data_IF_866149819579
#
_entry.id   IF_866149819579
#
_cell.length_a   1.000
_cell.length_b   1.000
_cell.length_c   1.000
_cell.angle_alpha   90.00
_cell.angle_beta   90.00
_cell.angle_gamma   90.00
#
_symmetry.space_group_name_H-M   'P 1'
#
loop_
_entity.id
_entity.type
_entity.pdbx_description
1 polymer ?
#
# COMPACT_ATOMS: atom_id res chain seq x y z
N UNK A 1 41.60 -5.64 -19.85
CA UNK A 1 40.50 -5.46 -19.86
C UNK A 1 39.42 -4.89 -18.80
N UNK A 2 38.65 -4.05 -19.27
CA UNK A 2 38.40 -2.81 -18.40
C UNK A 2 36.81 -3.03 -18.29
N UNK A 3 36.72 -3.36 -16.82
CA UNK A 3 35.43 -2.97 -16.09
C UNK A 3 34.95 -1.82 -15.89
N UNK A 4 33.36 -1.94 -16.46
CA UNK A 4 32.09 -0.37 -16.50
C UNK A 4 32.53 -0.28 -15.16
N UNK A 5 31.17 0.72 -15.02
CA UNK A 5 31.39 1.45 -13.36
C UNK A 5 29.74 1.27 -12.92
N UNK A 6 29.19 -0.46 -13.39
CA UNK A 6 28.11 -1.08 -13.13
C UNK A 6 27.55 -1.66 -11.89
N UNK A 7 28.75 -2.41 -12.26
CA UNK A 7 29.63 -3.36 -10.82
C UNK A 7 29.72 -3.28 -9.29
N UNK A 8 29.74 -1.70 -9.19
CA UNK A 8 29.76 -0.91 -7.40
C UNK A 8 28.60 -0.97 -6.53
N UNK A 9 27.41 -1.56 -7.24
CA UNK A 9 26.40 -0.91 -5.89
C UNK A 9 26.33 -2.01 -5.39
N UNK A 10 26.39 -3.08 -5.31
CA UNK A 10 26.27 -4.79 -4.52
C UNK A 10 27.07 -4.97 -3.72
N UNK A 11 27.53 -3.81 -2.49
CA UNK A 11 27.78 -4.42 -1.19
C UNK A 11 28.42 -3.61 -0.69
N UNK A 12 27.62 -3.22 0.66
CA UNK A 12 27.81 -1.87 1.14
C UNK A 12 27.20 -1.90 2.68
N UNK A 13 27.12 -3.20 3.26
CA UNK A 13 26.79 -3.49 4.67
C UNK A 13 27.88 -4.62 5.31
N UNK A 14 29.11 -3.75 5.63
CA UNK A 14 29.61 -4.18 6.82
C UNK A 14 31.01 -3.49 6.95
N UNK A 15 31.14 -2.74 8.12
CA UNK A 15 32.45 -2.17 8.79
C UNK A 15 33.74 -2.78 8.51
N UNK A 16 35.26 -2.29 8.81
CA UNK A 16 36.19 -2.39 9.52
C UNK A 16 37.24 -2.67 8.53
N UNK A 17 38.34 -1.25 7.70
CA UNK A 17 39.34 -2.11 7.93
C UNK A 17 40.19 -0.60 8.25
N UNK A 18 40.67 -1.31 9.55
CA UNK A 18 41.89 -0.54 10.52
C UNK A 18 42.45 -0.16 9.41
N UNK A 19 43.44 0.71 9.72
CA UNK A 19 44.77 1.23 8.68
C UNK A 19 46.02 0.72 8.63
N UNK A 20 46.32 -0.28 8.13
CA UNK A 20 47.59 -1.06 8.71
C UNK A 20 48.93 0.23 8.00
N UNK A 21 49.38 0.39 9.12
CA UNK A 21 50.87 1.09 9.41
C UNK A 21 51.36 0.38 8.46
N UNK A 22 52.41 1.36 7.36
CA UNK A 22 53.70 0.85 6.41
C UNK A 22 54.37 1.93 7.04
N UNK A 23 55.47 1.26 8.33
CA UNK A 23 56.49 2.48 8.83
C UNK A 23 57.65 1.91 7.48
N UNK A 24 57.93 2.98 7.12
CA UNK A 24 58.96 2.98 6.45
C UNK A 24 60.21 4.44 7.40
N UNK A 25 61.08 3.92 7.77
CA UNK A 25 62.00 4.43 8.67
C UNK A 25 63.21 5.58 8.00
N UNK A 26 62.60 7.22 8.15
CA UNK A 26 63.51 7.87 8.51
C UNK A 26 63.85 8.58 9.35
N UNK A 27 64.70 8.47 10.08
CA UNK A 27 64.86 8.94 11.12
C UNK A 27 65.13 10.60 10.82
N UNK A 28 63.73 11.21 11.67
CA UNK A 28 63.71 13.29 11.48
C UNK A 28 62.47 12.86 12.76
N UNK A 29 63.04 13.52 14.28
CA UNK A 29 61.81 13.55 14.82
C UNK A 29 60.97 14.74 14.33
N UNK A 30 60.00 14.76 13.90
CA UNK A 30 59.05 15.48 13.46
C UNK A 30 57.89 15.43 14.73
N UNK A 31 58.19 16.73 15.32
CA UNK A 31 57.26 16.74 16.36
C UNK A 31 55.58 16.38 15.85
N UNK A 32 55.35 15.47 16.77
CA UNK A 32 53.92 14.73 16.38
C UNK A 32 52.95 15.73 17.29
N UNK A 33 52.26 16.36 16.32
CA UNK A 33 50.92 17.20 16.94
C UNK A 33 49.79 16.44 16.03
N UNK A 34 49.44 15.17 16.72
CA UNK A 34 48.34 14.96 16.55
C UNK A 34 47.16 15.31 17.06
N UNK A 35 46.46 16.47 16.53
CA UNK A 35 45.43 17.34 16.52
C UNK A 35 44.16 16.63 16.77
N UNK A 36 43.12 17.22 17.67
CA UNK A 36 42.13 16.78 17.52
C UNK A 36 41.07 16.97 16.39
N UNK A 37 40.62 16.41 15.83
CA UNK A 37 39.88 15.85 14.33
C UNK A 37 38.42 16.18 14.27
N UNK A 38 37.91 16.55 12.90
CA UNK A 38 36.17 16.26 13.31
C UNK A 38 36.10 15.50 12.01
N UNK A 39 35.19 14.41 11.62
CA UNK A 39 34.44 14.39 10.21
C UNK A 39 33.11 14.81 10.36
N UNK A 40 32.08 14.88 9.09
CA UNK A 40 31.11 14.75 9.12
C UNK A 40 30.22 13.83 8.05
N UNK A 41 28.98 13.09 8.25
CA UNK A 41 29.00 12.64 7.57
C UNK A 41 27.17 12.24 7.58
N UNK A 42 26.42 11.78 6.82
CA UNK A 42 26.82 11.27 5.30
C UNK A 42 27.97 12.38 3.93
N UNK A 43 28.16 11.54 3.67
CA UNK A 43 29.41 12.39 2.62
C UNK A 43 28.96 12.92 1.44
N UNK A 44 27.36 12.17 0.67
CA UNK A 44 26.54 12.99 -0.09
C UNK A 44 25.30 11.86 0.30
N UNK A 45 24.18 12.74 -0.02
CA UNK A 45 22.80 12.36 0.33
C UNK A 45 21.65 13.02 -0.66
N UNK A 46 20.22 12.52 -0.52
CA UNK A 46 19.61 12.75 -1.58
C UNK A 46 18.06 12.79 -0.71
N UNK A 47 17.47 14.20 -0.75
CA UNK A 47 15.88 14.01 -0.27
C UNK A 47 15.22 14.48 -1.44
N UNK A 48 13.77 14.47 -0.98
CA UNK A 48 12.68 15.04 -2.08
C UNK A 48 12.85 16.83 -1.23
N UNK A 49 12.36 17.82 -2.28
CA UNK A 49 11.72 19.23 -1.11
C UNK A 49 11.13 18.97 -0.44
N UNK A 50 10.53 19.24 1.03
CA UNK A 50 10.17 19.00 2.23
C UNK A 50 10.24 18.37 3.16
N UNK A 51 11.29 17.64 2.91
CA UNK A 51 11.89 16.92 4.14
C UNK A 51 12.95 17.34 4.69
N UNK A 52 13.28 16.40 6.06
CA UNK A 52 14.28 16.31 6.81
C UNK A 52 15.17 15.74 6.55
N UNK A 53 17.12 16.35 6.60
CA UNK A 53 17.99 15.82 6.53
C UNK A 53 19.01 16.31 7.46
N UNK A 54 19.87 15.16 8.39
CA UNK A 54 20.45 15.43 9.04
C UNK A 54 22.28 14.96 8.88
N UNK A 55 22.67 15.54 9.57
CA UNK A 55 24.33 15.47 9.33
C UNK A 55 24.75 15.31 10.92
N UNK A 56 25.87 14.13 10.82
CA UNK A 56 26.42 14.08 12.18
C UNK A 56 27.87 14.07 11.93
N UNK A 57 28.41 15.20 13.23
CA UNK A 57 29.80 15.39 13.27
C UNK A 57 30.34 14.05 14.09
N UNK A 58 31.64 13.68 13.49
CA UNK A 58 32.52 12.98 14.67
C UNK A 58 33.75 13.74 15.07
N UNK A 59 33.80 13.92 16.36
CA UNK A 59 34.88 14.13 16.65
C UNK A 59 35.75 13.43 17.41
N UNK A 60 37.05 13.37 17.57
CA UNK A 60 38.12 12.82 18.12
C UNK A 60 39.10 13.47 18.51
N UNK A 61 39.93 12.76 19.53
CA UNK A 61 41.48 13.11 20.37
C UNK A 61 42.13 13.21 19.23
N UNK A 62 43.93 13.26 19.24
CA UNK A 62 44.88 12.74 18.93
C UNK A 62 44.98 11.57 19.07
N UNK A 63 44.62 10.50 19.33
CA UNK A 63 44.52 9.09 19.59
C UNK A 63 43.30 8.26 19.26
N UNK A 64 42.64 9.26 18.76
CA UNK A 64 41.21 8.72 17.71
C UNK A 64 40.27 8.36 18.64
N UNK A 65 40.55 8.59 20.13
CA UNK A 65 39.43 8.79 21.22
C UNK A 65 37.93 9.99 20.79
N UNK A 66 37.02 9.10 21.09
CA UNK A 66 35.64 10.28 20.89
C UNK A 66 35.67 11.13 22.16
N UNK A 67 35.72 12.33 21.44
CA UNK A 67 35.47 13.64 22.61
C UNK A 67 34.21 14.23 22.72
N UNK A 68 33.24 13.61 24.15
CA UNK A 68 32.22 14.69 24.63
C UNK A 68 32.27 15.44 25.17
N UNK A 69 31.23 16.29 25.33
CA UNK A 69 31.00 17.77 25.74
C UNK A 69 31.50 18.91 24.50
N UNK A 70 31.90 18.61 23.39
CA UNK A 70 32.22 19.40 22.61
C UNK A 70 31.49 20.35 21.67
N UNK A 71 31.27 21.64 21.89
CA UNK A 71 30.22 22.24 21.14
C UNK A 71 30.75 22.01 19.35
N UNK A 72 30.18 21.55 18.51
CA UNK A 72 30.22 21.89 17.28
C UNK A 72 29.18 22.69 16.73
N UNK A 73 29.70 23.58 15.83
CA UNK A 73 29.23 24.77 14.95
C UNK A 73 29.03 24.15 13.44
N UNK A 74 27.57 24.34 12.72
CA UNK A 74 27.53 23.50 11.39
C UNK A 74 26.74 25.10 10.75
N UNK A 75 27.48 24.55 8.94
CA UNK A 75 26.90 25.59 8.48
C UNK A 75 26.90 25.35 7.26
N UNK A 76 25.74 25.89 6.66
CA UNK A 76 25.73 25.07 4.77
C UNK A 76 25.86 26.23 3.95
N UNK A 77 27.10 25.98 3.69
CA UNK A 77 28.41 26.94 2.68
C UNK A 77 27.60 27.76 1.70
N UNK A 78 27.04 26.98 0.69
CA UNK A 78 26.38 27.26 -0.40
C UNK A 78 25.45 25.62 -0.58
N UNK A 79 24.74 26.53 -1.82
CA UNK A 79 23.40 26.08 -2.45
C UNK A 79 21.91 26.77 -1.86
N UNK A 80 20.96 26.50 -2.40
CA UNK A 80 19.36 26.94 -1.90
C UNK A 80 19.59 27.24 -0.67
N UNK A 81 19.77 26.45 0.27
CA UNK A 81 20.29 26.73 2.04
C UNK A 81 21.26 27.30 2.46
N UNK A 82 22.16 27.99 1.72
CA UNK A 82 23.15 28.84 1.89
C UNK A 82 22.85 29.97 3.17
N UNK A 83 24.10 29.71 4.04
CA UNK A 83 23.67 30.83 5.56
C UNK A 83 22.83 29.99 6.75
N UNK A 84 22.54 29.06 6.67
CA UNK A 84 21.85 28.31 7.28
C UNK A 84 22.37 27.40 8.38
N UNK A 85 22.41 27.66 9.74
CA UNK A 85 23.29 27.39 10.50
C UNK A 85 22.68 26.41 12.37
N UNK A 86 23.67 25.83 12.55
CA UNK A 86 23.33 24.69 13.98
C UNK A 86 24.44 25.07 14.77
N UNK A 87 24.29 24.52 16.03
CA UNK A 87 25.14 23.90 16.82
C UNK A 87 25.01 23.06 17.65
N UNK A 88 25.23 21.95 17.96
CA UNK A 88 25.29 20.66 18.60
C UNK A 88 26.71 20.58 19.54
N UNK A 89 26.06 19.81 21.14
CA UNK A 89 27.43 19.30 21.24
C UNK A 89 27.97 17.78 21.90
N UNK A 90 28.58 17.40 21.52
CA UNK A 90 28.96 15.63 21.21
C UNK A 90 28.72 15.16 22.57
N UNK A 91 27.98 13.94 22.28
CA UNK A 91 27.43 12.84 23.30
C UNK A 91 28.75 12.35 23.50
N UNK A 92 28.40 10.89 24.16
CA UNK A 92 29.39 10.47 24.75
C UNK A 92 30.54 9.39 23.81
N UNK A 93 30.18 9.27 23.07
CA UNK A 93 30.49 8.39 21.43
C UNK A 93 30.89 9.70 20.31
N UNK A 94 31.27 10.77 21.20
CA UNK A 94 31.84 11.71 19.96
C UNK A 94 31.00 12.43 19.13
N UNK A 95 29.63 11.85 19.11
CA UNK A 95 28.47 12.27 18.02
C UNK A 95 27.82 13.83 18.28
N UNK A 96 27.49 14.74 17.44
CA UNK A 96 26.78 15.90 17.02
C UNK A 96 25.82 16.05 16.02
N UNK A 97 24.78 16.43 16.20
CA UNK A 97 23.67 16.47 14.34
C UNK A 97 23.26 17.58 14.39
N UNK A 98 23.07 17.87 13.29
CA UNK A 98 22.47 19.24 12.95
C UNK A 98 21.40 18.42 11.62
N UNK A 99 20.06 18.87 11.70
CA UNK A 99 18.88 18.77 11.28
C UNK A 99 18.62 19.83 10.53
N UNK A 100 17.92 19.64 9.12
CA UNK A 100 17.47 21.02 8.75
C UNK A 100 16.17 20.64 7.93
N UNK A 101 15.40 21.46 6.85
CA UNK A 101 14.16 21.59 6.02
C UNK A 101 14.64 21.94 4.50
N UNK A 102 14.35 20.85 3.89
CA UNK A 102 14.75 21.52 2.31
C UNK A 102 13.61 21.97 1.66
N UNK A 103 13.63 23.37 1.71
CA UNK A 103 12.68 24.48 1.33
C UNK A 103 12.62 24.82 -0.45
N UNK A 104 13.93 24.21 -0.97
CA UNK A 104 14.03 24.66 -2.31
C UNK A 104 15.30 23.52 -3.07
N UNK A 105 14.76 22.79 -4.14
CA UNK A 105 15.60 22.40 -5.04
C UNK A 105 17.22 22.93 -5.11
N UNK A 106 18.21 22.10 -5.12
CA UNK A 106 19.52 22.26 -5.51
C UNK A 106 20.40 21.13 -4.14
N UNK A 107 21.78 21.80 -4.91
CA UNK A 107 22.43 21.39 -3.98
C UNK A 107 23.55 22.10 -2.69
N UNK A 108 22.95 21.73 -1.70
CA UNK A 108 23.95 22.13 -0.56
C UNK A 108 25.52 21.56 -0.57
N UNK A 109 25.97 22.51 0.35
CA UNK A 109 27.35 22.05 0.85
C UNK A 109 27.79 22.55 1.97
N UNK A 110 28.05 21.38 3.26
CA UNK A 110 27.66 21.75 4.32
C UNK A 110 29.08 21.34 5.37
N UNK A 111 29.30 22.06 6.21
CA UNK A 111 30.90 22.28 6.95
C UNK A 111 30.39 22.17 8.25
N UNK A 112 31.28 21.64 9.56
CA UNK A 112 31.13 21.30 10.63
C UNK A 112 32.66 21.95 11.10
N UNK A 113 32.47 22.77 12.60
CA UNK A 113 33.64 22.71 12.90
C UNK A 113 33.87 22.83 14.18
N UNK A 114 34.61 23.27 15.41
CA UNK A 114 35.09 23.20 16.72
C UNK A 114 35.86 23.94 17.13
N UNK A 115 36.01 24.41 18.13
CA UNK A 115 37.15 24.54 18.61
C UNK A 115 37.96 24.12 19.61
N UNK A 116 39.25 23.65 19.29
CA UNK A 116 39.94 22.48 20.08
C UNK A 116 41.02 23.24 21.41
N UNK A 117 41.18 21.70 21.90
CA UNK A 117 42.27 22.39 23.61
C UNK A 117 42.99 24.00 23.41
N UNK A 118 43.66 23.80 22.18
CA UNK A 118 44.51 24.75 22.06
C UNK A 118 44.03 26.12 21.77
N UNK A 119 42.63 26.44 21.60
CA UNK A 119 42.27 27.45 21.05
C UNK A 119 42.29 27.51 19.64
N UNK A 120 42.17 26.30 18.81
CA UNK A 120 42.23 26.30 17.22
C UNK A 120 41.12 25.90 16.69
N UNK A 121 41.04 26.68 15.55
CA UNK A 121 39.22 26.07 14.94
C UNK A 121 39.78 25.09 13.94
N UNK A 122 39.12 23.63 14.53
CA UNK A 122 39.45 22.76 13.30
C UNK A 122 38.34 22.77 13.05
N UNK A 123 37.97 22.34 11.29
CA UNK A 123 37.33 21.82 10.24
C UNK A 123 36.40 21.10 9.72
N UNK A 124 35.88 20.44 9.23
CA UNK A 124 35.20 18.63 8.95
C UNK A 124 35.85 18.81 7.22
N UNK A 125 35.70 17.51 6.98
CA UNK A 125 35.31 17.69 5.19
C UNK A 125 34.34 18.04 4.93
N UNK A 126 33.98 18.81 3.52
CA UNK A 126 32.80 18.95 3.19
C UNK A 126 31.68 18.38 2.64
N UNK A 127 30.23 17.86 3.03
CA UNK A 127 29.21 17.03 2.67
C UNK A 127 28.24 17.84 1.51
N UNK A 128 28.06 17.14 0.90
CA UNK A 128 26.90 17.41 -0.03
C UNK A 128 25.56 17.05 0.37
N UNK A 129 24.26 17.79 -0.15
CA UNK A 129 22.85 17.31 0.16
C UNK A 129 22.31 18.21 -0.99
N UNK A 130 21.97 16.59 -1.77
CA UNK A 130 21.11 17.35 -3.01
C UNK A 130 19.42 17.13 -2.31
N UNK A 131 18.68 18.14 -2.90
CA UNK A 131 17.03 18.50 -2.60
C UNK A 131 17.29 18.60 -4.34
N UNK A 132 15.72 17.56 -4.50
CA UNK A 132 15.04 17.40 -5.78
C UNK A 132 13.66 17.52 -5.40
N UNK A 133 13.08 18.48 -6.39
CA UNK A 133 11.70 18.20 -6.59
C UNK A 133 11.19 16.75 -7.02
N UNK A 134 10.53 15.87 -6.56
CA UNK A 134 10.17 14.95 -7.64
C UNK A 134 9.87 15.30 -9.15
N UNK A 135 10.06 15.11 -9.98
CA UNK A 135 9.78 15.27 -11.49
C UNK A 135 8.85 13.86 -11.70
N UNK A 136 7.60 13.87 -11.49
CA UNK A 136 7.06 12.93 -12.46
C UNK A 136 7.24 12.95 -14.30
N UNK A 137 7.80 11.68 -14.77
CA UNK A 137 7.76 11.56 -16.52
C UNK A 137 9.24 11.92 -16.41
N UNK A 138 10.43 11.52 -15.69
CA UNK A 138 11.90 12.03 -16.06
C UNK A 138 12.14 10.30 -16.10
N UNK A 139 11.49 9.60 -16.43
CA UNK A 139 11.97 7.87 -16.91
C UNK A 139 12.28 6.69 -15.25
N UNK A 140 12.50 7.45 -14.56
CA UNK A 140 12.66 6.86 -12.75
C UNK A 140 11.91 7.11 -12.35
N UNK A 141 11.16 5.44 -11.32
CA UNK A 141 10.36 5.61 -10.03
C UNK A 141 11.37 6.78 -8.77
N UNK A 142 10.68 8.03 -8.75
CA UNK A 142 11.50 8.61 -7.33
C UNK A 142 10.79 8.33 -6.12
N UNK A 143 11.60 8.34 -5.49
CA UNK A 143 10.97 8.29 -3.44
C UNK A 143 10.00 9.01 -3.78
N UNK A 144 8.54 8.25 -3.22
CA UNK A 144 7.58 8.85 -3.46
C UNK A 144 6.37 8.72 -4.54
N UNK A 145 7.17 8.81 -5.66
CA UNK A 145 6.31 7.99 -7.01
C UNK A 145 5.61 6.56 -7.28
N UNK A 146 4.76 6.72 -7.55
CA UNK A 146 3.85 5.06 -7.90
C UNK A 146 4.36 4.66 -9.41
N UNK A 147 4.69 5.62 -9.92
CA UNK A 147 4.64 5.08 -11.71
C UNK A 147 5.29 6.28 -12.50
N UNK A 148 6.19 6.40 -13.59
CA UNK A 148 6.20 7.01 -14.60
C UNK A 148 5.69 7.22 -15.61
N UNK A 149 5.00 8.31 -16.56
CA UNK A 149 4.42 8.35 -17.45
C UNK A 149 5.37 7.97 -19.16
N UNK A 150 6.43 7.56 -19.12
CA UNK A 150 7.46 7.55 -20.22
C UNK A 150 8.59 6.35 -20.07
N UNK A 151 8.60 5.46 -19.18
CA UNK A 151 9.44 4.23 -19.80
C UNK A 151 8.89 2.53 -19.95
N UNK A 152 7.64 2.40 -19.22
CA UNK A 152 7.09 1.24 -20.15
C UNK A 152 5.46 1.53 -20.43
N UNK A 153 5.21 1.96 -21.65
CA UNK A 153 4.13 1.19 -21.82
C UNK A 153 4.63 0.57 -23.42
N UNK A 154 4.24 -1.02 -23.77
CA UNK A 154 4.43 -0.99 -25.06
C UNK A 154 3.14 -0.52 -26.32
N UNK A 155 2.72 0.42 -26.65
CA UNK A 155 1.89 0.60 -27.50
C UNK A 155 2.25 2.14 -28.25
N UNK A 156 1.93 2.75 -29.03
CA UNK A 156 2.58 3.04 -30.23
C UNK A 156 2.46 4.67 -30.07
N UNK A 157 3.35 5.68 -29.52
CA UNK A 157 3.54 7.14 -29.91
C UNK A 157 2.78 7.81 -30.87
N UNK A 158 1.68 8.79 -31.02
CA UNK A 158 1.90 8.92 -32.31
C UNK A 158 2.65 10.33 -32.28
N UNK A 159 3.78 10.65 -33.73
CA UNK A 159 4.25 11.60 -33.90
C UNK A 159 4.16 12.38 -34.06
N UNK A 160 3.02 13.04 -34.41
CA UNK A 160 2.20 14.32 -35.14
C UNK A 160 1.77 15.53 -33.90
N UNK A 161 1.64 15.02 -33.07
CA UNK A 161 1.52 16.10 -31.90
C UNK A 161 1.94 16.04 -30.72
N UNK A 162 3.15 15.65 -30.49
CA UNK A 162 3.62 15.76 -29.29
C UNK A 162 3.47 15.40 -27.83
N UNK A 163 1.93 14.93 -27.91
CA UNK A 163 1.19 14.32 -26.98
C UNK A 163 1.40 13.08 -26.74
N UNK A 164 2.23 12.76 -25.64
CA UNK A 164 1.77 10.94 -24.83
C UNK A 164 0.01 11.18 -23.86
N UNK A 165 -0.35 10.42 -25.05
CA UNK A 165 -2.11 10.38 -24.65
C UNK A 165 -1.82 9.16 -23.49
N UNK A 166 -1.58 9.60 -22.54
CA UNK A 166 -1.07 9.33 -21.35
C UNK A 166 -2.41 8.43 -21.04
N UNK A 167 -2.48 6.55 -20.78
CA UNK A 167 -3.14 5.54 -20.34
C UNK A 167 -2.31 5.01 -19.32
N UNK A 168 -2.34 5.73 -18.19
CA UNK A 168 -2.04 4.87 -16.54
C UNK A 168 -1.19 5.85 -15.81
N UNK A 169 -0.85 7.04 -15.94
CA UNK A 169 0.01 7.25 -14.90
C UNK A 169 -0.21 9.14 -15.21
N UNK A 170 -1.15 10.06 -13.94
CA UNK A 170 -1.41 11.03 -14.05
C UNK A 170 -0.46 12.35 -13.95
N UNK A 171 -0.55 13.48 -14.52
CA UNK A 171 0.71 14.03 -14.00
C UNK A 171 1.26 14.61 -12.49
N UNK A 172 -0.06 14.09 -11.58
CA UNK A 172 -0.08 14.06 -10.13
C UNK A 172 0.97 13.18 -9.54
N UNK A 173 1.37 12.00 -10.46
CA UNK A 173 1.86 10.53 -9.92
C UNK A 173 0.56 9.57 -9.36
N UNK A 174 -0.76 10.10 -9.81
CA UNK A 174 -1.63 9.19 -8.88
C UNK A 174 -2.19 8.25 -10.45
N UNK A 175 -2.70 6.80 -9.81
CA UNK A 175 -3.18 5.87 -10.29
C UNK A 175 -4.73 5.80 -9.45
N UNK A 176 -5.59 6.72 -10.43
CA UNK A 176 -6.49 6.60 -9.28
C UNK A 176 -7.82 5.70 -10.28
N UNK A 177 -8.42 4.87 -9.09
CA UNK A 177 -9.36 3.59 -9.58
C UNK A 177 -10.34 4.13 -10.07
N UNK A 178 -10.87 3.99 -11.16
CA UNK A 178 -12.28 4.21 -11.82
C UNK A 178 -12.05 5.31 -13.52
N UNK A 179 -10.95 5.28 -13.70
CA UNK A 179 -10.60 6.09 -14.46
C UNK A 179 -10.88 6.04 -16.10
N UNK A 180 -10.84 4.10 -15.97
CA UNK A 180 -11.24 3.60 -17.23
C UNK A 180 -9.59 2.94 -18.06
N UNK A 181 -8.83 2.69 -17.12
CA UNK A 181 -7.68 2.48 -17.41
C UNK A 181 -6.77 1.60 -16.10
N UNK A 182 -6.81 0.49 -16.88
CA UNK A 182 -5.86 -0.47 -15.87
C UNK A 182 -4.36 -0.54 -15.42
N UNK A 183 -4.29 0.09 -14.49
CA UNK A 183 -2.72 0.43 -14.08
C UNK A 183 -2.13 -0.84 -12.96
N UNK A 184 -0.46 -0.28 -12.98
CA UNK A 184 -0.06 -1.56 -12.18
C UNK A 184 -0.72 -1.26 -10.91
N UNK A 185 -0.67 -2.55 -10.50
CA UNK A 185 -1.66 -2.66 -9.15
C UNK A 185 -2.85 -2.69 -8.89
N UNK A 186 -4.19 -2.67 -10.20
CA UNK A 186 -4.85 -2.71 -10.37
C UNK A 186 -5.66 -3.90 -11.18
N UNK A 187 -6.40 -4.94 -11.16
CA UNK A 187 -7.28 -6.05 -11.39
C UNK A 187 -8.20 -5.64 -12.82
N UNK A 188 -8.75 -4.58 -12.32
CA UNK A 188 -9.25 -4.22 -13.59
C UNK A 188 -9.47 -2.45 -13.18
N UNK A 189 -10.18 -1.76 -14.44
CA UNK A 189 -11.06 -0.41 -14.19
C UNK A 189 -12.11 -0.22 -15.00
N UNK A 190 -13.48 0.45 -14.90
CA UNK A 190 -14.32 0.27 -15.66
C UNK A 190 -14.80 1.43 -15.76
N UNK A 191 -13.98 2.44 -15.49
CA UNK A 191 -14.36 3.87 -15.65
C UNK A 191 -15.14 4.60 -14.25
N UNK A 192 -15.04 4.15 -13.66
CA UNK A 192 -16.05 4.50 -12.12
C UNK A 192 -15.57 3.84 -10.58
N UNK A 193 -16.40 4.33 -9.73
CA UNK A 193 -16.28 3.57 -8.62
C UNK A 193 -17.58 2.87 -7.90
N UNK A 194 -18.45 2.51 -8.79
CA UNK A 194 -19.61 1.97 -8.52
C UNK A 194 -19.46 0.39 -7.97
N UNK A 195 -20.03 -0.06 -7.30
CA UNK A 195 -20.14 -1.76 -7.41
C UNK A 195 -20.82 -2.57 -7.73
N UNK A 196 -20.82 -3.44 -8.30
CA UNK A 196 -21.42 -4.71 -8.90
C UNK A 196 -21.34 -4.24 -10.43
N UNK A 197 -20.51 -3.29 -10.92
CA UNK A 197 -20.72 -3.65 -12.49
C UNK A 197 -19.36 -4.47 -12.40
N UNK A 198 -18.56 -4.94 -12.07
CA UNK A 198 -17.11 -6.01 -12.60
C UNK A 198 -16.36 -5.71 -12.21
N UNK A 199 -16.11 -3.79 -11.37
CA UNK A 199 -14.95 -3.64 -11.08
C UNK A 199 -15.02 -2.86 -9.69
N UNK A 200 -14.97 -3.65 -8.35
CA UNK A 200 -14.87 -2.82 -7.26
C UNK A 200 -14.07 -1.69 -6.97
N UNK A 201 -14.94 -0.52 -6.14
CA UNK A 201 -14.37 0.51 -6.36
C UNK A 201 -12.45 0.51 -5.38
N UNK A 202 -11.89 -0.27 -5.47
CA UNK A 202 -10.46 -0.61 -5.07
C UNK A 202 -9.88 -1.61 -6.36
N UNK A 203 -10.52 -1.34 -7.20
CA UNK A 203 -10.02 -1.62 -8.56
C UNK A 203 -9.70 -3.36 -8.78
N UNK A 204 -10.58 -4.21 -7.78
CA UNK A 204 -10.67 -5.68 -7.49
C UNK A 204 -11.15 -6.31 -8.80
N UNK A 205 -11.22 -7.27 -8.78
CA UNK A 205 -12.36 -7.84 -10.07
C UNK A 205 -13.82 -8.63 -8.76
N UNK A 206 -14.96 -8.15 -9.63
CA UNK A 206 -15.54 -8.38 -8.52
C UNK A 206 -16.58 -10.53 -9.18
N UNK A 207 -16.35 -11.18 -8.05
CA UNK A 207 -16.76 -12.58 -8.46
C UNK A 207 -18.03 -12.30 -8.26
N UNK A 208 -18.81 -13.22 -9.33
CA UNK A 208 -20.10 -13.04 -9.63
C UNK A 208 -20.79 -14.48 -8.45
N UNK A 209 -21.57 -13.59 -7.48
CA UNK A 209 -22.04 -14.41 -6.79
C UNK A 209 -23.05 -15.75 -7.50
N UNK A 210 -22.78 -16.76 -6.67
CA UNK A 210 -23.62 -18.20 -6.38
C UNK A 210 -24.36 -18.41 -5.47
N UNK A 211 -25.64 -19.03 -5.89
CA UNK A 211 -26.57 -19.61 -5.26
C UNK A 211 -26.34 -20.33 -3.65
N UNK A 212 -26.81 -20.42 -2.85
CA UNK A 212 -27.43 -21.34 -1.86
C UNK A 212 -27.15 -22.98 -2.09
N UNK A 213 -27.36 -23.17 -3.09
CA UNK A 213 -27.54 -24.36 -3.29
C UNK A 213 -26.10 -25.17 -3.77
N UNK A 214 -25.49 -24.07 -4.50
CA UNK A 214 -23.76 -24.34 -4.96
C UNK A 214 -22.98 -24.26 -3.41
N UNK A 215 -22.92 -23.42 -2.31
CA UNK A 215 -22.35 -23.39 -1.00
C UNK A 215 -23.26 -24.32 0.12
N UNK A 216 -24.37 -24.79 -0.40
CA UNK A 216 -24.64 -26.37 0.59
C UNK A 216 -23.82 -27.08 0.33
N UNK A 217 -23.92 -27.65 -1.55
CA UNK A 217 -23.23 -28.51 -2.12
C UNK A 217 -21.53 -28.60 -2.07
N UNK A 218 -21.07 -27.49 -1.81
CA UNK A 218 -19.65 -27.12 -1.81
C UNK A 218 -18.89 -26.89 -0.87
N UNK A 219 -19.22 -27.29 0.94
CA UNK A 219 -18.89 -26.72 1.71
C UNK A 219 -17.35 -26.29 2.02
N UNK A 220 -16.27 -27.35 1.00
CA UNK A 220 -14.38 -27.30 0.58
C UNK A 220 -14.33 -25.46 0.19
N UNK A 221 -15.18 -25.44 -0.22
CA UNK A 221 -15.26 -23.71 -1.45
C UNK A 221 -15.81 -22.59 -0.38
N UNK A 222 -15.86 -23.16 1.00
CA UNK A 222 -16.14 -21.69 1.94
C UNK A 222 -15.22 -21.24 1.96
N UNK A 223 -14.66 -19.93 2.40
CA UNK A 223 -13.17 -19.49 3.04
C UNK A 223 -13.30 -19.23 4.57
N UNK A 224 -14.28 -19.14 4.53
CA UNK A 224 -14.84 -18.45 6.30
C UNK A 224 -15.14 -19.84 7.23
N UNK A 225 -14.94 -20.36 8.33
CA UNK A 225 -15.23 -21.13 9.13
C UNK A 225 -17.07 -20.85 10.24
N UNK A 226 -17.20 -19.57 9.88
CA UNK A 226 -18.10 -19.04 10.78
C UNK A 226 -18.52 -17.76 9.99
N UNK A 227 -19.85 -17.41 10.23
CA UNK A 227 -20.79 -16.34 10.12
C UNK A 227 -21.70 -15.26 11.24
N UNK A 228 -21.98 -14.13 10.93
CA UNK A 228 -22.89 -13.90 11.48
C UNK A 228 -24.33 -13.76 10.97
N UNK A 229 -25.48 -14.27 11.45
CA UNK A 229 -26.75 -14.32 11.45
C UNK A 229 -27.93 -13.27 12.15
N UNK A 230 -27.20 -12.52 12.09
CA UNK A 230 -27.80 -11.30 12.61
C UNK A 230 -26.59 -10.50 13.81
N UNK A 231 -26.83 -10.70 14.92
CA UNK A 231 -26.11 -10.50 16.07
C UNK A 231 -25.43 -12.25 16.63
N UNK A 232 -25.86 -13.13 16.04
CA UNK A 232 -24.77 -14.31 16.64
C UNK A 232 -24.51 -14.96 15.31
N UNK A 233 -23.05 -14.53 16.07
CA UNK A 233 -22.09 -15.77 14.91
C UNK A 233 -22.85 -17.81 15.10
N UNK A 234 -22.08 -17.98 13.91
CA UNK A 234 -22.73 -19.50 13.70
C UNK A 234 -21.60 -19.85 13.43
N UNK A 235 -21.41 -21.21 13.69
CA UNK A 235 -20.02 -22.35 13.14
C UNK A 235 -20.70 -22.68 11.74
N UNK A 236 -19.86 -23.01 11.13
CA UNK A 236 -20.23 -23.89 9.76
C UNK A 236 -20.58 -25.02 9.40
N UNK A 237 -20.26 -25.66 10.94
CA UNK A 237 -21.50 -27.37 10.85
C UNK A 237 -23.16 -26.69 11.27
N UNK A 238 -23.10 -25.63 11.91
CA UNK A 238 -24.20 -24.99 12.48
C UNK A 238 -25.19 -24.45 11.03
N UNK A 239 -24.40 -24.04 10.63
CA UNK A 239 -24.74 -22.83 8.88
C UNK A 239 -25.25 -24.20 7.85
N UNK A 240 -24.07 -25.29 7.73
CA UNK A 240 -24.52 -26.34 7.30
C UNK A 240 -25.51 -27.32 7.51
N UNK A 241 -26.08 -27.18 9.08
CA UNK A 241 -27.22 -27.61 9.11
C UNK A 241 -28.90 -27.28 8.98
N UNK A 242 -28.52 -25.66 8.96
CA UNK A 242 -29.39 -24.52 8.23
C UNK A 242 -29.46 -25.27 7.15
N UNK A 243 -28.64 -24.90 5.97
CA UNK A 243 -28.80 -24.84 4.85
C UNK A 243 -29.33 -26.29 4.20
N UNK A 244 -29.06 -27.48 5.51
CA UNK A 244 -30.44 -28.99 4.96
C UNK A 244 -31.09 -29.16 5.63
N UNK A 245 -31.57 -27.81 6.02
CA UNK A 245 -33.30 -28.27 7.01
C UNK A 245 -34.11 -27.60 5.48
N UNK A 246 -35.20 -28.21 5.08
CA UNK A 246 -36.18 -27.58 4.55
C UNK A 246 -36.92 -26.54 4.68
N UNK A 247 -36.60 -25.59 3.64
CA UNK A 247 -37.76 -24.62 3.83
C UNK A 247 -38.68 -24.27 3.61
N UNK A 248 -39.26 -25.32 3.27
CA UNK A 248 -40.93 -25.60 3.30
C UNK A 248 -41.31 -24.72 1.72
N UNK A 249 -42.62 -24.73 1.57
CA UNK A 249 -43.47 -24.16 0.36
C UNK A 249 -44.49 -23.84 0.34
N UNK A 250 -44.93 -22.79 -0.10
CA UNK A 250 -46.02 -22.14 -0.08
C UNK A 250 -46.28 -21.40 1.37
N UNK A 251 -47.79 -21.92 2.08
CA UNK A 251 -48.18 -21.74 3.32
C UNK A 251 -47.23 -22.25 4.35
N UNK A 252 -46.72 -23.42 3.93
CA UNK A 252 -45.81 -24.25 4.99
C UNK A 252 -44.54 -23.99 5.03
N UNK A 253 -43.94 -22.73 4.10
CA UNK A 253 -42.85 -22.65 3.88
C UNK A 253 -42.70 -21.93 5.57
N UNK A 254 -41.17 -22.05 6.08
CA UNK A 254 -40.43 -21.51 7.23
C UNK A 254 -39.52 -19.97 6.81
N UNK A 255 -40.22 -18.70 6.98
CA UNK A 255 -39.84 -17.26 6.54
C UNK A 255 -38.14 -17.40 6.74
N UNK A 256 -38.10 -17.93 8.28
CA UNK A 256 -36.87 -17.84 9.03
C UNK A 256 -35.63 -18.59 8.20
N UNK A 257 -36.01 -19.76 7.59
CA UNK A 257 -35.29 -21.04 6.79
C UNK A 257 -35.02 -20.23 5.45
N UNK A 258 -35.96 -19.83 4.88
CA UNK A 258 -36.35 -19.13 3.78
C UNK A 258 -35.08 -18.12 3.34
N UNK A 259 -35.35 -16.81 4.60
CA UNK A 259 -33.91 -15.64 4.78
C UNK A 259 -32.76 -16.37 5.33
N UNK A 260 -32.57 -17.22 5.67
CA UNK A 260 -31.34 -17.85 6.06
C UNK A 260 -30.39 -18.50 5.09
N UNK A 261 -31.15 -19.53 4.03
CA UNK A 261 -30.84 -20.00 3.14
C UNK A 261 -29.88 -18.57 2.05
N UNK A 262 -30.73 -17.91 2.15
CA UNK A 262 -30.17 -17.16 0.91
C UNK A 262 -29.21 -15.72 1.63
N UNK A 263 -29.58 -15.26 2.69
CA UNK A 263 -28.65 -15.05 3.79
C UNK A 263 -27.21 -15.20 3.80
N UNK A 264 -26.91 -16.74 4.13
CA UNK A 264 -25.88 -18.06 4.31
C UNK A 264 -25.08 -17.64 2.40
N UNK A 265 -25.99 -17.48 1.51
CA UNK A 265 -25.15 -17.47 0.28
C UNK A 265 -24.55 -16.31 -0.06
N UNK A 266 -25.40 -14.88 0.26
CA UNK A 266 -24.77 -13.64 0.11
C UNK A 266 -23.71 -13.63 0.91
N UNK A 267 -24.01 -13.93 2.45
CA UNK A 267 -22.44 -13.85 2.68
C UNK A 267 -21.26 -14.38 2.69
N UNK A 268 -21.70 -15.78 2.05
CA UNK A 268 -20.19 -16.22 1.30
C UNK A 268 -19.79 -16.24 0.14
N UNK A 269 -20.83 -15.20 -0.77
CA UNK A 269 -20.19 -14.68 -1.69
C UNK A 269 -18.87 -13.59 -1.26
N UNK A 270 -19.87 -12.68 -0.41
CA UNK A 270 -19.34 -11.63 -0.22
C UNK A 270 -18.25 -11.41 0.26
N UNK A 271 -17.78 -12.74 1.22
CA UNK A 271 -16.16 -13.22 2.11
C UNK A 271 -16.02 -13.80 0.61
N UNK A 272 -16.39 -14.45 -0.38
CA UNK A 272 -15.64 -14.72 -1.91
C UNK A 272 -14.92 -13.64 -3.04
N UNK A 273 -15.46 -12.43 -2.38
CA UNK A 273 -14.99 -11.08 -3.52
C UNK A 273 -16.33 -11.03 -4.27
N UNK A 274 -17.19 -11.29 -3.91
CA UNK A 274 -18.23 -10.55 -4.71
C UNK A 274 -18.79 -9.25 -4.59
N UNK A 275 -19.33 -8.80 -5.05
CA UNK A 275 -19.80 -7.12 -5.10
C UNK A 275 -20.75 -7.17 -4.00
N UNK A 276 -21.02 -6.05 -2.82
CA UNK A 276 -21.95 -5.31 -2.36
C UNK A 276 -22.30 -4.00 -3.34
N UNK A 277 -24.00 -4.54 -3.82
CA UNK A 277 -24.72 -3.59 -4.60
C UNK A 277 -25.41 -3.15 -3.30
N UNK A 278 -25.73 -1.38 -3.66
CA UNK A 278 -26.61 -0.66 -3.31
C UNK A 278 -28.03 -1.32 -3.02
N UNK A 279 -28.71 -2.35 -3.63
CA UNK A 279 -29.73 -3.49 -3.28
C UNK A 279 -29.38 -4.00 -2.61
N UNK A 280 -28.37 -4.33 -1.79
CA UNK A 280 -27.53 -5.48 -0.73
C UNK A 280 -26.55 -4.68 0.20
N UNK A 281 -26.61 -3.10 0.24
CA UNK A 281 -25.72 -2.56 1.22
C UNK A 281 -26.08 -2.93 2.12
N UNK A 282 -24.82 -2.85 3.27
CA UNK A 282 -24.72 -3.31 4.71
C UNK A 282 -25.64 -1.74 5.71
N UNK A 283 -25.95 -0.87 5.01
CA UNK A 283 -26.65 -0.03 5.42
C UNK A 283 -28.08 -0.20 5.78
N UNK A 284 -28.40 -0.61 4.34
CA UNK A 284 -29.72 -0.92 4.16
C UNK A 284 -30.18 -2.35 4.67
N UNK A 285 -28.84 -3.21 5.38
CA UNK A 285 -29.13 -4.42 5.52
C UNK A 285 -29.01 -4.59 6.89
N UNK A 286 -28.43 -3.71 7.68
CA UNK A 286 -28.74 -3.77 9.09
C UNK A 286 -30.33 -2.91 9.89
N UNK A 287 -31.26 -2.76 9.15
CA UNK A 287 -32.25 -3.60 9.36
C UNK A 287 -32.63 -5.42 9.37
N UNK A 288 -31.89 -6.14 9.74
CA UNK A 288 -31.50 -7.59 9.74
C UNK A 288 -33.18 -7.72 9.83
N UNK A 289 -34.04 -8.35 9.74
CA UNK A 289 -34.96 -8.44 10.02
C UNK A 289 -35.00 -10.05 10.96
N UNK A 290 -34.04 -10.54 11.51
CA UNK A 290 -33.33 -11.52 12.09
C UNK A 290 -33.12 -10.66 13.42
N UNK A 291 -32.76 -9.35 13.53
CA UNK A 291 -32.00 -8.98 14.81
C UNK A 291 -33.12 -7.82 15.27
N UNK A 292 -34.54 -7.98 14.79
CA UNK A 292 -36.15 -7.93 15.65
C UNK A 292 -35.48 -8.99 16.26
N UNK A 293 -35.67 -10.13 15.93
CA UNK A 293 -35.53 -11.69 16.79
C UNK A 293 -34.68 -11.75 18.09
N UNK A 294 -34.88 -12.02 19.49
CA UNK A 294 -33.92 -12.25 20.41
C UNK A 294 -33.09 -13.62 20.01
N UNK A 295 -31.77 -13.94 19.68
CA UNK A 295 -31.32 -15.00 19.85
C UNK A 295 -30.89 -15.68 18.92
N UNK A 296 -30.95 -17.11 18.99
CA UNK A 296 -30.60 -17.85 17.55
C UNK A 296 -31.84 -17.76 16.29
N UNK A 297 -31.68 -18.42 15.38
CA UNK A 297 -32.50 -18.38 14.21
C UNK A 297 -33.53 -18.91 14.83
N UNK A 298 -35.23 -18.57 14.76
CA UNK A 298 -36.34 -18.83 15.47
C UNK A 298 -37.06 -20.16 15.07
N UNK A 299 -36.09 -20.57 13.69
CA UNK A 299 -37.73 -21.62 13.18
C UNK A 299 -39.26 -21.34 13.38
N UNK A 300 -39.65 -21.95 12.13
CA UNK A 300 -41.33 -22.04 12.04
C UNK A 300 -41.83 -20.90 11.79
N UNK A 301 -41.10 -19.60 11.30
CA UNK A 301 -41.80 -18.49 11.11
C UNK A 301 -42.75 -18.49 9.99
N UNK A 302 -44.09 -18.30 10.37
CA UNK A 302 -44.97 -18.60 8.93
C UNK A 302 -44.96 -17.36 8.21
N UNK A 303 -44.88 -17.62 6.96
CA UNK A 303 -44.55 -16.53 5.42
C UNK A 303 -46.12 -15.71 5.44
N UNK A 304 -47.21 -15.82 6.44
CA UNK A 304 -48.09 -14.85 6.22
C UNK A 304 -48.31 -13.95 7.37
N UNK A 305 -47.65 -14.11 8.05
CA UNK A 305 -47.15 -13.21 9.20
C UNK A 305 -46.47 -12.04 8.83
N UNK A 306 -46.65 -10.65 9.35
CA UNK A 306 -46.38 -9.49 9.38
C UNK A 306 -44.64 -9.76 9.50
N UNK A 307 -44.27 -10.66 10.13
CA UNK A 307 -42.85 -10.46 10.50
C UNK A 307 -42.29 -12.24 9.15
N UNK A 308 -42.75 -12.88 9.08
CA UNK A 308 -42.53 -13.77 7.95
C UNK A 308 -42.75 -13.03 6.60
N UNK A 309 -43.97 -11.66 6.33
CA UNK A 309 -43.72 -11.11 5.03
C UNK A 309 -42.04 -10.30 4.75
N UNK A 310 -41.62 -9.67 6.03
CA UNK A 310 -40.36 -8.90 6.08
C UNK A 310 -39.35 -10.10 5.49
N UNK A 311 -39.37 -10.86 6.03
CA UNK A 311 -38.47 -12.16 6.20
C UNK A 311 -38.43 -12.46 4.64
N UNK A 312 -39.39 -12.84 3.97
CA UNK A 312 -39.75 -13.37 2.51
C UNK A 312 -39.06 -12.23 1.60
N UNK A 313 -39.47 -11.21 1.80
CA UNK A 313 -39.19 -9.47 0.99
C UNK A 313 -37.72 -9.41 1.01
N UNK A 314 -37.13 -10.08 2.08
CA UNK A 314 -35.43 -9.81 2.76
C UNK A 314 -34.77 -11.16 1.39
N UNK A 315 -35.57 -12.16 1.58
CA UNK A 315 -35.02 -13.52 0.93
C UNK A 315 -35.03 -13.18 -0.32
N UNK A 316 -36.10 -12.76 -0.97
CA UNK A 316 -36.59 -12.20 -2.39
C UNK A 316 -35.27 -11.23 -2.66
N UNK A 317 -34.51 -10.52 -2.17
CA UNK A 317 -33.68 -9.82 -3.16
C UNK A 317 -32.93 -10.24 -2.85
N UNK A 318 -32.36 -11.19 -1.58
CA UNK A 318 -31.10 -12.26 -1.33
C UNK A 318 -30.83 -12.78 -2.89
N UNK A 319 -31.78 -13.41 -3.39
CA UNK A 319 -31.82 -14.30 -3.94
C UNK A 319 -31.33 -13.57 -5.58
N UNK A 320 -32.36 -12.84 -5.54
CA UNK A 320 -31.58 -12.01 -7.02
C UNK A 320 -30.23 -11.61 -6.87
N UNK A 321 -29.86 -11.25 -5.95
CA UNK A 321 -28.28 -10.92 -5.72
C UNK A 321 -27.19 -12.34 -5.54
N UNK A 322 -27.94 -12.92 -5.30
CA UNK A 322 -27.49 -14.50 -5.39
C UNK A 322 -27.19 -15.43 -6.53
N UNK A 323 -28.40 -14.65 -7.59
CA UNK A 323 -28.32 -15.51 -9.07
C UNK A 323 -27.67 -14.18 -9.79
N UNK A 324 -26.86 -13.10 -9.62
CA UNK A 324 -25.90 -12.38 -10.09
C UNK A 324 -26.78 -11.20 -10.80
N UNK A 325 -28.10 -11.22 -10.53
CA UNK A 325 -28.98 -10.05 -11.03
C UNK A 325 -28.72 -8.45 -10.56
N UNK A 326 -27.72 -7.97 -9.50
CA UNK A 326 -27.67 -6.81 -9.57
C UNK A 326 -25.74 -6.86 -9.68
N UNK A 327 -25.61 -7.56 -10.06
CA UNK A 327 -23.99 -7.98 -10.44
C UNK A 327 -23.97 -7.75 -12.28
N UNK A 328 -23.62 -6.55 -13.13
CA UNK A 328 -24.17 -6.26 -14.26
C UNK A 328 -23.36 -7.29 -15.32
N UNK A 329 -22.18 -7.48 -15.14
CA UNK A 329 -21.57 -8.39 -15.50
C UNK A 329 -21.73 -10.22 -15.82
N UNK A 330 -21.77 -10.46 -14.59
CA UNK A 330 -23.06 -11.65 -14.35
C UNK A 330 -24.02 -11.98 -14.94
N UNK A 331 -25.59 -10.60 -14.66
CA UNK A 331 -26.22 -10.92 -15.61
C UNK A 331 -26.32 -11.27 -17.10
N UNK A 332 -24.90 -10.57 -17.45
CA UNK A 332 -24.74 -10.42 -18.95
C UNK A 332 -24.05 -12.14 -19.53
N UNK A 333 -23.48 -12.72 -18.50
CA UNK A 333 -23.39 -13.96 -18.69
C UNK A 333 -24.61 -15.28 -18.18
N UNK A 334 -25.36 -14.98 -17.88
CA UNK A 334 -27.06 -15.37 -18.18
C UNK A 334 -27.56 -15.36 -19.06
N UNK A 335 -27.46 -14.42 -19.52
CA UNK A 335 -28.24 -14.18 -21.20
C UNK A 335 -27.22 -14.67 -21.97
N UNK A 336 -25.92 -14.49 -22.62
CA UNK A 336 -25.24 -15.47 -23.44
C UNK A 336 -25.82 -16.61 -23.15
N UNK A 337 -25.57 -17.44 -22.11
CA UNK A 337 -26.22 -19.05 -22.29
C UNK A 337 -27.00 -19.27 -22.71
N UNK A 338 -27.97 -18.21 -22.98
CA UNK A 338 -29.40 -18.88 -23.60
C UNK A 338 -29.39 -18.88 -25.23
N UNK A 339 -28.80 -17.94 -25.39
CA UNK A 339 -28.12 -17.52 -27.27
C UNK A 339 -27.20 -17.92 -27.32
N UNK A 340 -26.46 -18.84 -26.93
CA UNK A 340 -24.99 -19.80 -27.41
C UNK A 340 -25.51 -20.93 -27.35
N UNK A 341 -26.58 -21.26 -27.85
CA UNK A 341 -26.88 -22.47 -28.27
C UNK A 341 -26.63 -22.85 -30.19
N UNK A 342 -26.19 -21.74 -30.73
CA UNK A 342 -25.47 -21.76 -31.97
C UNK A 342 -24.01 -21.20 -31.68
N UNK A 343 -23.24 -21.69 -31.31
CA UNK A 343 -21.81 -21.76 -31.74
C UNK A 343 -20.65 -22.05 -29.98
N UNK A 344 -20.05 -23.38 -29.90
CA UNK A 344 -19.50 -23.54 -28.77
C UNK A 344 -18.17 -23.33 -28.79
N UNK A 345 -17.91 -22.27 -27.93
CA UNK A 345 -16.10 -22.38 -27.44
C UNK A 345 -16.52 -22.53 -25.66
N UNK A 346 -15.18 -23.06 -25.44
CA UNK A 346 -14.86 -24.18 -24.17
C UNK A 346 -14.03 -23.17 -23.51
N UNK A 347 -14.08 -22.69 -22.27
CA UNK A 347 -13.42 -22.57 -20.85
C UNK A 347 -14.12 -23.38 -19.66
N UNK A 348 -13.65 -23.99 -18.83
CA UNK A 348 -11.75 -24.24 -18.69
C UNK A 348 -11.28 -22.83 -17.56
N UNK A 349 -11.13 -22.61 -16.71
CA UNK A 349 -10.84 -23.48 -15.57
C UNK A 349 -11.88 -22.87 -14.18
#
# INVERSE_FOLDING_TARGET
MVLTPIELIALGKRALLVGLLLACTVGGSMPAVAAESIVLGPNIDFNPVGDQHTVVAFVVDAGGQPIAGRQVDFEILSGPHAGARGSDITDASGHAAFTYTGTAAGLDTIMASFVDSSGTRQTSNAVRKQWFVPLCGNGVIDPGEQCEPHTLCAGECNPVIGVCFDIGCRSDCTCPCGDGIVDPGEQCDDGNHLSGDGCSPGCLIERCPLGAGFWKNHPEAWQVDSLELGRETYSKAELLAILGTSTGSGSDADASLVLADQMIAAELNIAGGSAITPEIDPVLFFQDPLSELSGRLPYGVDPDSPIGQKLIDAADVLEKYNKGKFTTECSRMTTRSRSSVIRGERWVE
#
